data_IF_863439278484
#
_entry.id   IF_863439278484
#
_cell.length_a   1.000
_cell.length_b   1.000
_cell.length_c   1.000
_cell.angle_alpha   90.00
_cell.angle_beta   90.00
_cell.angle_gamma   90.00
#
_symmetry.space_group_name_H-M   'P 1'
#
loop_
_entity.id
_entity.type
_entity.pdbx_description
1 polymer ?
#
# COMPACT_ATOMS: atom_id res chain seq x y z
N UNK A 1 -6.93 -12.59 -10.17
CA UNK A 1 -7.74 -11.86 -9.36
C UNK A 1 -9.39 -11.03 -9.57
N UNK A 2 -9.97 -12.43 -9.09
CA UNK A 2 -11.38 -11.88 -9.34
C UNK A 2 -11.91 -10.84 -8.62
N UNK A 3 -11.51 -10.63 -7.85
CA UNK A 3 -11.81 -9.32 -7.20
C UNK A 3 -11.66 -8.46 -7.88
N UNK A 4 -10.54 -8.17 -8.42
CA UNK A 4 -10.62 -6.96 -9.74
C UNK A 4 -11.36 -6.78 -10.61
N UNK A 5 -11.96 -8.11 -11.01
CA UNK A 5 -12.42 -8.01 -12.25
C UNK A 5 -13.82 -7.82 -11.80
N UNK A 6 -14.71 -7.96 -10.40
CA UNK A 6 -15.86 -7.54 -10.02
C UNK A 6 -15.40 -5.99 -9.93
N UNK A 7 -14.33 -5.30 -9.52
CA UNK A 7 -14.56 -4.24 -9.43
C UNK A 7 -14.43 -3.22 -11.07
N UNK A 8 -13.65 -4.16 -12.37
CA UNK A 8 -14.27 -3.50 -13.54
C UNK A 8 -15.38 -3.76 -13.59
N UNK A 9 -15.95 -5.08 -13.30
CA UNK A 9 -17.55 -4.74 -13.74
C UNK A 9 -18.55 -3.55 -12.87
N UNK A 10 -18.03 -3.08 -12.00
CA UNK A 10 -18.42 -2.42 -10.94
C UNK A 10 -19.69 -3.02 -9.69
N UNK A 11 -19.14 -4.62 -9.92
CA UNK A 11 -19.32 -5.31 -8.87
C UNK A 11 -18.66 -4.99 -7.52
N UNK A 12 -18.84 -3.84 -6.43
CA UNK A 12 -17.90 -3.79 -5.52
C UNK A 12 -17.98 -4.30 -4.36
N UNK A 13 -19.53 -4.85 -4.11
CA UNK A 13 -19.58 -5.63 -2.68
C UNK A 13 -19.27 -7.07 -2.70
N UNK A 14 -19.48 -8.09 -4.40
CA UNK A 14 -18.79 -9.09 -4.16
C UNK A 14 -16.74 -8.78 -4.29
N UNK A 15 -16.43 -7.95 -4.64
CA UNK A 15 -15.51 -7.81 -4.91
C UNK A 15 -14.53 -7.24 -2.97
N UNK A 16 -15.33 -6.99 -2.24
CA UNK A 16 -15.13 -6.20 -1.09
C UNK A 16 -15.06 -7.76 -0.32
N UNK A 17 -16.36 -8.87 -1.40
CA UNK A 17 -16.14 -10.22 -0.13
C UNK A 17 -15.32 -11.03 -0.58
N UNK A 18 -14.70 -10.60 -1.68
CA UNK A 18 -13.58 -11.77 -2.34
C UNK A 18 -11.92 -11.54 -1.40
N UNK A 19 -12.02 -10.15 -1.47
CA UNK A 19 -10.85 -9.35 -0.40
C UNK A 19 -10.59 -9.71 0.67
N UNK A 20 -12.36 -9.62 1.78
CA UNK A 20 -12.38 -10.01 2.81
C UNK A 20 -12.28 -11.58 3.12
N UNK A 21 -12.54 -12.65 2.20
CA UNK A 21 -12.22 -13.88 2.68
C UNK A 21 -10.82 -13.87 2.63
N UNK A 22 -9.87 -12.95 1.48
CA UNK A 22 -8.66 -13.58 1.52
C UNK A 22 -7.62 -12.94 2.83
N UNK A 23 -8.09 -11.78 3.13
CA UNK A 23 -7.73 -11.49 4.49
C UNK A 23 -8.59 -12.64 5.79
N UNK A 24 -9.57 -13.30 5.96
CA UNK A 24 -9.80 -14.35 7.13
C UNK A 24 -8.87 -15.18 6.82
N UNK A 25 -8.67 -15.83 5.19
CA UNK A 25 -7.89 -17.11 5.41
C UNK A 25 -6.63 -17.06 5.95
N UNK A 26 -6.20 -15.85 5.87
CA UNK A 26 -4.63 -15.24 5.90
C UNK A 26 -4.60 -14.98 7.63
N UNK A 27 -5.39 -14.76 7.75
CA UNK A 27 -4.80 -13.91 9.27
C UNK A 27 -5.92 -14.70 10.28
N UNK A 28 -4.94 -15.44 11.15
CA UNK A 28 -6.24 -16.47 12.05
C UNK A 28 -7.17 -15.91 13.56
N UNK A 29 -6.97 -14.87 13.59
CA UNK A 29 -7.67 -14.28 15.05
C UNK A 29 -8.83 -13.28 14.06
N UNK A 30 -8.58 -13.12 12.65
CA UNK A 30 -9.95 -12.34 12.08
C UNK A 30 -10.88 -12.99 10.86
N UNK A 31 -11.77 -13.19 11.88
CA UNK A 31 -13.42 -13.69 11.49
C UNK A 31 -14.14 -12.93 11.22
N UNK A 32 -14.17 -11.85 10.91
CA UNK A 32 -14.98 -10.89 10.83
C UNK A 32 -15.92 -10.79 9.19
N UNK A 33 -16.94 -11.26 8.66
CA UNK A 33 -17.46 -11.21 7.73
C UNK A 33 -17.65 -10.04 7.06
N UNK A 34 -18.17 -9.04 8.12
CA UNK A 34 -18.15 -7.52 7.67
C UNK A 34 -17.01 -7.05 6.67
N UNK A 35 -17.36 -6.46 5.66
CA UNK A 35 -16.48 -6.09 4.33
C UNK A 35 -16.07 -4.38 4.50
N UNK A 36 -16.32 -3.92 5.66
CA UNK A 36 -15.95 -3.06 6.58
C UNK A 36 -14.92 -3.18 7.45
N UNK A 37 -14.84 -4.19 7.98
CA UNK A 37 -13.91 -4.64 9.00
C UNK A 37 -12.69 -4.49 8.46
N UNK A 38 -11.76 -3.94 9.15
CA UNK A 38 -10.37 -4.04 9.33
C UNK A 38 -9.86 -4.74 10.05
N UNK A 39 -8.54 -5.72 9.99
CA UNK A 39 -8.25 -6.69 11.21
C UNK A 39 -7.32 -5.63 11.46
N UNK A 40 -6.73 -5.86 12.90
CA UNK A 40 -5.08 -4.99 13.57
C UNK A 40 -4.09 -6.56 13.43
N UNK A 41 -3.44 -5.97 12.62
CA UNK A 41 -2.15 -6.80 12.23
C UNK A 41 -1.37 -6.75 13.28
N UNK A 42 -0.61 -7.23 13.80
CA UNK A 42 0.15 -7.23 15.37
C UNK A 42 1.62 -7.98 14.76
N UNK A 43 1.77 -8.59 14.14
CA UNK A 43 3.01 -9.30 13.72
C UNK A 43 3.52 -9.33 12.21
N UNK A 44 4.63 -10.13 12.51
CA UNK A 44 5.53 -10.26 11.14
C UNK A 44 4.12 -11.93 10.43
N UNK A 45 3.72 -11.68 9.54
CA UNK A 45 2.71 -12.65 9.27
C UNK A 45 3.43 -13.19 7.50
N UNK A 46 3.77 -14.33 7.33
CA UNK A 46 3.97 -15.14 6.00
C UNK A 46 3.18 -15.15 5.22
N UNK A 47 1.89 -14.35 5.03
CA UNK A 47 1.40 -14.08 3.62
C UNK A 47 1.18 -12.30 3.81
N UNK A 48 1.80 -11.95 3.83
CA UNK A 48 2.63 -10.20 3.84
C UNK A 48 1.71 -9.45 2.92
N UNK A 49 2.50 -10.24 1.60
CA UNK A 49 2.10 -9.52 0.37
C UNK A 49 0.50 -10.04 -0.15
N UNK A 50 -0.22 -10.89 0.83
CA UNK A 50 -1.66 -11.16 0.48
C UNK A 50 -2.51 -10.18 0.80
N UNK A 51 -1.96 -10.15 2.47
CA UNK A 51 -2.79 -9.26 3.56
C UNK A 51 -2.06 -7.42 2.91
N UNK A 52 -1.75 -7.16 2.46
CA UNK A 52 -1.22 -6.06 1.63
C UNK A 52 -2.26 -5.57 0.97
N UNK A 53 -1.84 -6.99 -0.26
CA UNK A 53 -2.34 -7.07 -1.95
C UNK A 53 -4.36 -6.52 -1.52
N UNK A 54 -4.45 -7.49 -0.43
CA UNK A 54 -5.95 -7.37 -0.16
C UNK A 54 -6.46 -6.24 0.42
N UNK A 55 -6.08 -5.31 1.48
CA UNK A 55 -6.36 -4.12 1.86
C UNK A 55 -6.05 -3.33 0.83
N UNK A 56 -5.05 -3.02 -0.06
CA UNK A 56 -4.88 -1.74 -0.97
C UNK A 56 -6.29 -2.24 -2.12
N UNK A 57 -6.93 -3.39 -2.49
CA UNK A 57 -7.92 -3.78 -3.08
C UNK A 57 -8.63 -3.46 -2.74
N UNK A 58 -9.38 -3.55 -1.69
CA UNK A 58 -10.58 -2.92 -0.76
C UNK A 58 -10.72 -1.70 -0.83
N UNK A 59 -9.29 -0.72 -0.27
CA UNK A 59 -9.51 0.53 -0.78
C UNK A 59 -9.55 0.62 -2.35
N UNK A 60 -8.99 0.10 -3.00
CA UNK A 60 -9.79 0.37 -4.84
C UNK A 60 -10.64 0.61 -4.85
N UNK A 61 -11.66 -0.41 -3.81
CA UNK A 61 -13.14 -1.12 -4.29
C UNK A 61 -13.94 -0.34 -4.19
N UNK A 62 -13.69 0.55 -2.88
CA UNK A 62 -14.40 1.61 -1.53
C UNK A 62 -14.35 2.93 -2.68
N UNK A 63 -13.16 3.48 -3.03
CA UNK A 63 -12.62 4.59 -3.77
C UNK A 63 -13.44 4.41 -5.17
N UNK A 64 -13.33 3.74 -5.48
CA UNK A 64 -14.90 3.38 -7.32
C UNK A 64 -15.88 3.26 -6.75
N UNK A 65 -16.30 2.69 -5.52
CA UNK A 65 -17.55 2.89 -5.32
C UNK A 65 -18.13 4.45 -4.83
N UNK A 66 -17.48 4.80 -3.94
CA UNK A 66 -17.56 6.11 -3.94
C UNK A 66 -17.47 6.78 -5.27
N UNK A 67 -16.08 6.97 -5.98
CA UNK A 67 -16.51 7.20 -7.39
C UNK A 67 -17.99 7.21 -7.79
N UNK A 68 -18.11 6.61 -7.84
CA UNK A 68 -20.02 6.48 -8.62
C UNK A 68 -20.75 6.54 -7.55
N UNK A 69 -21.21 6.26 -6.81
CA UNK A 69 -22.30 6.42 -5.30
C UNK A 69 -22.10 7.93 -4.44
N UNK A 70 -20.87 8.74 -4.27
CA UNK A 70 -20.28 9.83 -3.44
C UNK A 70 -20.95 9.74 -2.18
N UNK A 71 -21.18 8.41 -1.61
CA UNK A 71 -21.10 8.30 -0.14
C UNK A 71 -19.71 8.36 0.69
N UNK A 72 -19.84 9.26 1.64
CA UNK A 72 -18.95 9.71 2.09
C UNK A 72 -18.32 8.77 2.95
N UNK A 73 -19.20 7.82 3.26
CA UNK A 73 -18.43 6.71 4.32
C UNK A 73 -17.78 6.04 3.38
N UNK A 74 -17.86 5.43 1.81
CA UNK A 74 -17.06 4.62 1.32
C UNK A 74 -15.24 5.18 0.95
N UNK A 75 -15.38 6.34 0.92
CA UNK A 75 -14.70 7.40 0.87
C UNK A 75 -13.56 7.16 2.47
N UNK A 76 -14.07 6.79 3.71
CA UNK A 76 -12.98 6.68 4.16
C UNK A 76 -13.07 5.34 4.70
N UNK A 77 -14.04 4.38 4.36
CA UNK A 77 -13.53 3.11 4.14
C UNK A 77 -12.60 2.89 3.78
N UNK A 78 -12.38 3.97 2.39
CA UNK A 78 -10.92 2.91 1.14
C UNK A 78 -9.79 3.50 2.47
N UNK A 79 -10.20 4.93 3.04
CA UNK A 79 -8.61 4.84 3.38
C UNK A 79 -7.95 4.79 4.55
N UNK A 80 -9.09 3.99 5.59
CA UNK A 80 -8.90 3.13 6.33
C UNK A 80 -8.09 1.72 6.05
N UNK A 81 -8.14 1.19 4.68
CA UNK A 81 -7.89 -0.01 4.24
C UNK A 81 -6.44 0.34 3.34
N UNK A 82 -6.36 1.54 3.15
CA UNK A 82 -4.90 2.10 2.56
C UNK A 82 -3.92 2.34 3.71
N UNK A 83 -4.45 2.93 4.69
CA UNK A 83 -3.79 2.98 6.17
C UNK A 83 -3.21 1.76 7.01
N UNK A 84 -4.42 0.72 6.37
CA UNK A 84 -3.72 -0.79 7.29
C UNK A 84 -3.05 -1.29 6.14
N UNK A 85 -2.96 -1.23 4.12
CA UNK A 85 -2.01 -1.60 3.48
C UNK A 85 -0.31 -1.09 3.60
N UNK A 86 -0.48 0.26 4.14
CA UNK A 86 0.64 0.71 4.41
C UNK A 86 1.29 0.68 5.45
N UNK A 87 0.49 0.65 7.22
CA UNK A 87 1.29 0.11 7.66
C UNK A 87 1.96 -1.28 7.83
N UNK A 88 1.41 -2.59 6.79
CA UNK A 88 1.89 -4.00 6.94
C UNK A 88 2.81 -3.31 5.90
N UNK A 89 2.80 -2.40 4.73
CA UNK A 89 3.82 -2.56 4.27
C UNK A 89 5.23 -2.16 4.70
N UNK A 90 5.03 -1.29 5.40
CA UNK A 90 6.17 -0.67 6.38
C UNK A 90 7.01 -1.63 7.37
N UNK A 91 5.90 -2.10 7.73
CA UNK A 91 6.78 -3.15 8.87
C UNK A 91 7.36 -4.50 8.21
N UNK A 92 6.51 -4.71 7.05
CA UNK A 92 7.29 -6.32 6.10
C UNK A 92 8.77 -5.51 5.72
N UNK A 93 8.47 -4.77 4.76
CA UNK A 93 9.84 -3.63 4.46
C UNK A 93 10.74 -3.64 5.03
N UNK A 94 11.02 -3.08 6.63
CA UNK A 94 11.54 -3.32 7.26
C UNK A 94 12.39 -4.08 8.07
N UNK A 95 11.28 -5.21 8.12
CA UNK A 95 11.91 -6.57 8.50
C UNK A 95 12.60 -7.60 7.39
N UNK A 96 12.36 -7.04 6.08
CA UNK A 96 13.64 -7.14 5.39
C UNK A 96 14.71 -7.14 5.34
N UNK A 97 16.06 -8.39 5.34
CA UNK A 97 17.41 -8.25 5.22
C UNK A 97 18.13 -7.46 3.76
N UNK A 98 16.92 -8.35 2.64
CA UNK A 98 17.62 -7.78 1.61
C UNK A 98 17.16 -6.57 0.99
N UNK A 99 18.41 -6.22 -0.12
CA UNK A 99 17.95 -4.14 0.07
C UNK A 99 17.37 -4.47 -1.31
N UNK A 100 17.51 -5.65 -2.49
CA UNK A 100 17.24 -5.58 -3.44
C UNK A 100 15.72 -5.67 -3.59
N UNK A 101 15.18 -6.64 -2.35
CA UNK A 101 13.53 -6.65 -2.37
C UNK A 101 12.88 -5.40 -1.92
N UNK A 102 13.30 -4.82 -1.11
CA UNK A 102 12.76 -3.38 -0.69
C UNK A 102 11.94 -2.18 -1.53
N UNK A 103 12.87 -1.85 -2.90
CA UNK A 103 12.20 -1.35 -3.48
C UNK A 103 11.51 -2.20 -5.02
N UNK A 104 11.55 -3.38 -5.14
CA UNK A 104 10.47 -4.46 -5.69
C UNK A 104 9.70 -4.23 -5.04
N UNK A 105 9.12 -4.52 -3.49
CA UNK A 105 7.60 -4.42 -3.10
C UNK A 105 7.43 -3.13 -3.08
N UNK A 106 7.96 -2.13 -2.46
CA UNK A 106 7.05 -0.78 -3.15
C UNK A 106 6.94 -0.53 -4.39
N UNK A 107 7.59 -1.13 -5.80
CA UNK A 107 7.01 -0.55 -7.14
C UNK A 107 5.98 -1.47 -6.92
N UNK A 108 5.47 -2.50 -6.58
CA UNK A 108 4.63 -3.20 -6.59
C UNK A 108 3.14 -2.31 -6.32
N UNK A 109 3.52 -1.74 -6.05
CA UNK A 109 2.31 -1.32 -5.03
C UNK A 109 1.86 0.51 -5.37
N UNK A 110 2.88 0.70 -5.90
CA UNK A 110 2.74 2.19 -5.90
C UNK A 110 1.52 3.01 -6.80
N UNK A 111 0.91 2.64 -7.34
CA UNK A 111 -0.03 2.87 -7.91
C UNK A 111 -1.28 2.65 -6.88
N UNK A 112 -1.48 1.93 -6.11
CA UNK A 112 -2.23 2.08 -4.76
C UNK A 112 -1.88 2.84 -4.10
N UNK A 113 -0.79 3.09 -3.35
CA UNK A 113 -0.27 4.33 -2.61
C UNK A 113 -0.45 5.31 -3.14
N UNK A 114 0.03 5.64 -4.61
CA UNK A 114 -1.02 7.19 -5.22
C UNK A 114 -2.16 7.50 -5.31
N UNK A 115 -2.73 5.88 -5.34
CA UNK A 115 -4.46 6.22 -5.19
C UNK A 115 -4.90 6.55 -3.55
N UNK A 116 -4.04 5.62 -2.51
CA UNK A 116 -4.19 6.37 -1.05
C UNK A 116 -4.17 8.32 -0.88
N UNK A 117 -3.20 8.68 -1.53
CA UNK A 117 -2.94 10.14 -1.33
C UNK A 117 -4.00 10.76 -2.00
N UNK A 118 -4.88 10.42 -3.47
CA UNK A 118 -5.93 10.77 -4.12
C UNK A 118 -7.47 10.55 -2.86
N UNK A 119 -7.21 9.52 -2.40
CA UNK A 119 -8.58 9.57 -1.24
C UNK A 119 -8.31 10.24 -0.52
N UNK A 120 -7.00 10.51 0.35
CA UNK A 120 -6.95 11.21 1.79
C UNK A 120 -7.51 13.02 1.07
N UNK A 121 -6.98 13.11 -0.09
CA UNK A 121 -7.34 14.55 -0.63
C UNK A 121 -8.66 14.77 -0.66
N UNK A 122 -9.21 13.45 -1.18
CA UNK A 122 -10.59 14.09 -1.49
C UNK A 122 -11.01 14.00 -0.25
N UNK A 123 -11.19 13.02 0.63
CA UNK A 123 -11.37 13.17 2.07
C UNK A 123 -11.53 14.96 2.48
N UNK A 124 -10.05 15.59 2.29
CA UNK A 124 -9.70 17.08 2.53
C UNK A 124 -10.95 17.75 2.02
N UNK A 125 -10.92 17.46 1.00
CA UNK A 125 -11.98 18.81 -0.10
C UNK A 125 -13.48 18.65 0.16
N UNK A 126 -14.19 17.56 0.33
CA UNK A 126 -15.31 17.16 1.70
C UNK A 126 -15.51 17.66 2.88
N UNK A 127 -14.54 17.30 3.56
CA UNK A 127 -15.04 17.78 4.81
C UNK A 127 -14.19 19.09 5.76
N UNK A 128 -13.07 19.46 5.07
CA UNK A 128 -12.35 20.47 5.22
C UNK A 128 -11.25 20.01 6.51
N UNK A 129 -11.15 18.87 7.21
CA UNK A 129 -10.67 18.05 8.37
C UNK A 129 -8.95 18.09 7.88
N UNK A 130 -8.30 18.67 8.48
CA UNK A 130 -6.86 19.00 8.38
C UNK A 130 -5.82 17.39 8.41
N UNK A 131 -6.74 16.35 9.57
CA UNK A 131 -6.41 15.78 9.32
C UNK A 131 -6.29 14.64 8.39
N UNK A 132 -7.54 14.94 7.14
CA UNK A 132 -6.87 13.77 5.67
C UNK A 132 -5.81 14.68 5.08
N UNK A 133 -6.12 15.83 5.14
CA UNK A 133 -4.51 16.98 4.81
C UNK A 133 -3.18 16.08 5.49
N UNK A 134 -2.88 16.15 6.48
CA UNK A 134 -1.95 14.94 7.12
C UNK A 134 -1.57 13.47 6.54
N UNK A 135 -2.59 12.77 6.33
CA UNK A 135 -2.73 11.50 6.14
C UNK A 135 -2.42 11.85 4.56
N UNK A 136 -2.46 12.45 3.56
CA UNK A 136 -1.77 12.52 2.44
C UNK A 136 -0.54 12.78 2.38
N UNK A 137 0.16 13.79 3.47
CA UNK A 137 1.32 14.43 3.61
C UNK A 137 2.19 13.15 4.38
N UNK A 138 1.64 12.48 4.88
CA UNK A 138 2.15 11.61 5.49
C UNK A 138 2.54 10.42 4.08
N UNK A 139 1.81 10.28 3.32
CA UNK A 139 1.98 8.89 2.38
C UNK A 139 3.20 9.50 1.36
N UNK A 140 3.37 10.40 1.02
CA UNK A 140 3.88 11.06 0.40
C UNK A 140 5.44 11.12 0.64
N UNK A 141 5.37 11.88 1.87
CA UNK A 141 6.45 11.90 2.64
C UNK A 141 7.58 10.90 3.00
N UNK A 142 6.58 9.83 3.66
CA UNK A 142 7.20 8.72 4.17
C UNK A 142 7.78 7.57 2.81
N UNK A 143 6.80 7.63 1.73
CA UNK A 143 7.55 7.06 0.14
C UNK A 143 8.40 7.93 -0.34
N UNK A 144 8.96 8.87 0.11
CA UNK A 144 10.20 9.73 -0.51
C UNK A 144 10.93 9.45 0.68
N UNK A 145 10.94 9.49 1.66
CA UNK A 145 11.99 9.09 2.68
C UNK A 145 12.62 7.59 2.38
N UNK A 146 11.35 6.45 2.20
CA UNK A 146 12.00 5.41 1.76
C UNK A 146 12.84 5.21 0.83
N UNK A 147 12.77 5.83 -0.20
CA UNK A 147 13.19 6.14 -2.01
C UNK A 147 14.96 6.58 -1.53
N UNK A 148 14.55 7.51 -0.22
CA UNK A 148 15.63 8.48 -0.56
C UNK A 148 16.63 7.47 0.17
N UNK A 149 16.54 7.00 1.52
CA UNK A 149 17.23 5.93 2.31
C UNK A 149 17.84 4.91 1.31
N UNK A 150 16.70 4.17 0.60
CA UNK A 150 17.47 2.92 0.03
C UNK A 150 18.37 3.22 -1.33
N UNK A 151 18.20 4.72 -1.78
CA UNK A 151 19.42 5.11 -2.74
C UNK A 151 20.70 5.35 -2.00
N UNK A 152 20.70 5.88 -0.67
CA UNK A 152 21.66 6.43 0.22
C UNK A 152 22.61 4.91 0.52
N UNK A 153 21.72 3.92 1.21
CA UNK A 153 22.21 2.59 1.20
C UNK A 153 22.80 1.52 0.12
N UNK A 154 22.19 1.88 -1.43
CA UNK A 154 22.97 1.45 -2.01
C UNK A 154 24.41 2.17 -2.21
N UNK A 155 24.03 3.61 -2.82
CA UNK A 155 25.81 4.30 -2.80
C UNK A 155 26.73 3.78 -1.63
N UNK A 156 25.64 3.68 0.00
CA UNK A 156 27.18 3.23 1.14
C UNK A 156 27.61 1.69 0.57
N UNK A 157 26.84 1.04 0.14
CA UNK A 157 27.45 -0.52 -0.28
C UNK A 157 28.08 -0.37 -1.61
N UNK A 158 27.62 0.18 -2.12
CA UNK A 158 28.87 0.61 -3.60
C UNK A 158 30.30 0.87 -3.35
N UNK A 159 30.25 2.19 -2.27
CA UNK A 159 31.38 2.71 -1.98
C UNK A 159 32.23 1.65 -1.05
N UNK A 160 31.96 0.39 -0.24
CA UNK A 160 31.95 -0.16 0.68
C UNK A 160 32.42 -1.54 -0.07
N UNK A 161 31.95 -1.73 -1.11
CA UNK A 161 31.99 -3.38 -1.97
C UNK A 161 33.45 -3.11 -2.31
N UNK A 162 34.06 -2.03 -2.03
CA UNK A 162 35.76 -2.35 -3.19
C UNK A 162 35.59 -2.00 -4.63
N UNK A 163 34.40 -2.38 -5.15
CA UNK A 163 34.51 -2.09 -6.98
C UNK A 163 34.71 -1.05 -7.21
N UNK A 164 35.79 -0.71 -8.30
CA UNK A 164 36.52 0.52 -8.79
C UNK A 164 35.00 1.03 -9.29
N UNK A 165 35.49 2.80 -9.12
CA UNK A 165 34.45 3.38 -9.81
C UNK A 165 34.30 3.88 -10.68
N UNK A 166 34.94 3.41 -11.72
CA UNK A 166 35.00 3.51 -13.23
C UNK A 166 34.01 2.10 -14.01
N UNK A 167 34.18 0.85 -13.02
CA UNK A 167 32.88 0.51 -13.01
C UNK A 167 31.82 0.34 -12.69
N UNK A 168 31.17 1.26 -11.55
CA UNK A 168 30.43 1.53 -10.78
C UNK A 168 29.21 2.63 -12.06
N UNK A 169 30.48 3.43 -12.71
CA UNK A 169 30.05 4.44 -13.55
C UNK A 169 29.40 4.05 -14.97
N UNK A 170 30.29 2.59 -15.44
CA UNK A 170 29.83 2.25 -16.69
C UNK A 170 28.21 1.40 -16.37
N UNK A 171 28.29 0.82 -15.26
CA UNK A 171 26.77 0.10 -14.82
C UNK A 171 25.82 1.19 -14.89
N UNK A 172 25.75 2.50 -14.81
CA UNK A 172 25.01 3.61 -15.07
C UNK A 172 24.77 3.85 -16.52
N UNK A 173 25.29 3.68 -17.16
CA UNK A 173 24.91 4.20 -18.38
C UNK A 173 24.13 3.02 -19.42
N UNK A 174 24.46 1.65 -18.92
CA UNK A 174 23.81 0.58 -19.11
C UNK A 174 22.22 0.86 -19.09
N UNK A 175 21.32 1.61 -18.04
CA UNK A 175 20.46 2.22 -17.81
C UNK A 175 19.23 3.13 -18.48
#
# INVERSE_FOLDING_TARGET
DRGKLFIDKRMYRPALEDFQRALISVIPSFEANDNFAVPEIQNENPYFLTIIAAHFNKGDAFLAWFNREKNPQHLEQALRNYQAAYHQLIVTRNAMGDELSKPFLMGTFQKSIEQSVTCARQLYGATHNARYFQDAFHFVELTKYLNVLDALQRAERANNSGIPKNLLLELKDVR
#
